data_IF_794888046297
#
_entry.id   IF_794888046297
#
_cell.length_a   1.000
_cell.length_b   1.000
_cell.length_c   1.000
_cell.angle_alpha   90.00
_cell.angle_beta   90.00
_cell.angle_gamma   90.00
#
_symmetry.space_group_name_H-M   'P 1'
#
loop_
_entity.id
_entity.type
_entity.pdbx_description
1 polymer ?
#
# COMPACT_ATOMS: atom_id res chain seq x y z
N UNK A 1 -15.62 0.57 -26.80
CA UNK A 1 -15.06 -0.95 -26.47
C UNK A 1 -14.11 -0.63 -26.09
N UNK A 2 -12.09 -0.23 -25.34
CA UNK A 2 -11.93 0.30 -24.48
C UNK A 2 -12.19 0.08 -23.19
N UNK A 3 -13.12 0.83 -23.00
CA UNK A 3 -13.83 0.67 -20.94
C UNK A 3 -14.36 -0.57 -20.66
N UNK A 4 -14.71 -1.43 -21.81
CA UNK A 4 -15.20 -2.71 -21.28
C UNK A 4 -14.33 -3.57 -21.04
N UNK A 5 -12.92 -4.09 -22.01
CA UNK A 5 -11.67 -4.30 -21.87
C UNK A 5 -11.06 -3.79 -20.57
N UNK A 6 -10.83 -3.22 -20.26
CA UNK A 6 -10.20 -1.90 -19.11
C UNK A 6 -11.12 -2.77 -17.87
N UNK A 7 -12.35 -2.66 -18.05
CA UNK A 7 -13.40 -3.20 -16.62
C UNK A 7 -13.02 -4.74 -16.68
N UNK A 8 -12.94 -5.79 -17.60
CA UNK A 8 -12.96 -6.93 -17.68
C UNK A 8 -11.28 -7.38 -17.41
N UNK A 9 -10.45 -7.24 -17.59
CA UNK A 9 -8.98 -6.62 -16.81
C UNK A 9 -9.12 -6.16 -15.55
N UNK A 10 -9.58 -5.47 -14.98
CA UNK A 10 -9.95 -4.73 -13.60
C UNK A 10 -10.86 -6.59 -12.96
N UNK A 11 -11.31 -6.47 -12.98
CA UNK A 11 -12.42 -7.80 -12.85
C UNK A 11 -11.10 -9.04 -12.75
N UNK A 12 -11.06 -9.51 -13.73
CA UNK A 12 -9.93 -10.47 -14.03
C UNK A 12 -8.70 -10.62 -12.50
N UNK A 13 -7.95 -9.21 -12.56
CA UNK A 13 -6.94 -9.03 -11.58
C UNK A 13 -7.28 -8.73 -10.13
N UNK A 14 -8.38 -8.18 -10.02
CA UNK A 14 -9.03 -8.51 -8.76
C UNK A 14 -9.15 -10.06 -7.91
N UNK A 15 -9.75 -11.04 -9.22
CA UNK A 15 -10.19 -12.23 -9.27
C UNK A 15 -9.28 -13.02 -8.73
N UNK A 16 -7.88 -12.34 -9.30
CA UNK A 16 -6.40 -13.15 -9.23
C UNK A 16 -5.99 -13.04 -8.11
N UNK A 17 -5.77 -11.51 -7.48
CA UNK A 17 -4.81 -11.67 -6.57
C UNK A 17 -6.12 -12.25 -4.94
N UNK A 18 -7.43 -11.97 -5.39
CA UNK A 18 -8.03 -12.52 -4.52
C UNK A 18 -7.70 -14.57 -3.83
N UNK A 19 -7.05 -14.79 -4.90
CA UNK A 19 -6.40 -16.34 -4.88
C UNK A 19 -7.14 -17.31 -4.51
N UNK A 20 -8.90 -17.01 -5.32
CA UNK A 20 -9.46 -18.21 -4.46
C UNK A 20 -9.32 -19.68 -5.27
N UNK A 21 -8.57 -20.15 -5.17
CA UNK A 21 -7.83 -21.53 -5.61
C UNK A 21 -7.08 -21.90 -4.89
N UNK A 22 -6.79 -20.76 -3.82
CA UNK A 22 -5.43 -21.20 -3.21
C UNK A 22 -4.49 -22.26 -3.15
N UNK A 23 -4.03 -21.45 -4.63
CA UNK A 23 -2.82 -22.10 -4.72
C UNK A 23 -3.22 -23.04 -5.60
N UNK A 24 -3.84 -23.72 -5.65
CA UNK A 24 -4.41 -25.50 -6.63
C UNK A 24 -3.99 -25.40 -7.64
N UNK A 25 -3.99 -24.25 -8.38
CA UNK A 25 -3.65 -23.44 -10.01
C UNK A 25 -2.62 -22.77 -11.00
N UNK A 26 -1.19 -23.20 -9.54
CA UNK A 26 -0.22 -22.59 -10.13
C UNK A 26 0.63 -22.58 -11.00
N UNK A 27 0.72 -21.76 -11.66
CA UNK A 27 1.78 -21.89 -13.02
C UNK A 27 2.91 -22.03 -12.94
N UNK A 28 3.19 -21.41 -11.93
CA UNK A 28 4.49 -21.07 -11.25
C UNK A 28 4.69 -21.95 -9.78
N UNK A 29 6.22 -22.28 -9.20
CA UNK A 29 5.78 -23.03 -7.59
C UNK A 29 5.84 -21.51 -6.84
N UNK A 30 5.38 -21.29 -5.68
CA UNK A 30 5.84 -19.94 -4.99
C UNK A 30 6.51 -20.37 -3.84
N UNK A 31 7.02 -21.41 -3.86
CA UNK A 31 7.86 -21.59 -3.17
C UNK A 31 9.73 -21.12 -3.45
N UNK A 32 9.75 -20.64 -4.66
CA UNK A 32 10.71 -19.94 -4.78
C UNK A 32 10.90 -18.76 -4.09
N UNK A 33 12.34 -18.57 -3.06
CA UNK A 33 12.05 -17.17 -2.38
C UNK A 33 12.82 -15.99 -3.42
N UNK A 34 12.16 -14.73 -3.62
CA UNK A 34 12.37 -13.84 -4.69
C UNK A 34 11.71 -13.91 -5.68
N UNK A 35 11.20 -15.04 -5.92
CA UNK A 35 10.14 -15.10 -7.08
C UNK A 35 8.73 -15.21 -7.01
N UNK A 36 8.11 -16.15 -6.26
CA UNK A 36 6.82 -16.47 -5.28
C UNK A 36 5.95 -15.23 -5.38
N UNK A 37 5.09 -14.85 -5.65
CA UNK A 37 4.03 -14.26 -6.20
C UNK A 37 4.53 -12.75 -7.03
N UNK A 38 5.36 -12.81 -7.88
CA UNK A 38 5.77 -12.45 -9.06
C UNK A 38 4.29 -11.39 -9.83
N UNK A 39 3.38 -12.62 -10.17
CA UNK A 39 2.28 -12.41 -10.83
C UNK A 39 0.95 -11.88 -10.14
N UNK A 40 0.56 -12.00 -8.52
CA UNK A 40 -0.42 -11.62 -7.89
C UNK A 40 0.42 -9.92 -8.35
N UNK A 41 2.24 -9.34 -8.02
CA UNK A 41 2.45 -8.36 -8.08
C UNK A 41 2.09 -7.54 -9.09
N UNK A 42 1.94 -8.04 -10.35
CA UNK A 42 1.83 -7.75 -11.95
C UNK A 42 0.35 -7.84 -11.61
N UNK A 43 -0.65 -8.40 -11.35
CA UNK A 43 -1.92 -8.51 -11.60
C UNK A 43 -2.51 -7.24 -10.71
N UNK A 44 -1.56 -6.79 -9.27
CA UNK A 44 -1.83 -5.73 -9.06
C UNK A 44 -1.90 -4.31 -9.14
N UNK A 45 -0.62 -4.49 -10.16
CA UNK A 45 -0.33 -3.37 -10.79
C UNK A 45 -1.06 -3.20 -11.87
N UNK A 46 -1.46 -4.27 -12.42
CA UNK A 46 -2.67 -4.09 -13.24
C UNK A 46 -4.23 -3.45 -13.02
N UNK A 47 -4.20 -4.03 -11.80
CA UNK A 47 -5.46 -3.37 -10.98
C UNK A 47 -5.33 -1.89 -10.93
N UNK A 48 -4.50 -1.77 -10.44
CA UNK A 48 -4.53 0.00 -10.37
C UNK A 48 -4.34 0.39 -11.44
N UNK A 49 -3.40 0.53 -12.63
CA UNK A 49 -3.87 1.16 -13.55
C UNK A 49 -5.08 0.86 -14.15
N UNK A 50 -5.70 -0.11 -14.05
CA UNK A 50 -7.20 0.09 -14.54
C UNK A 50 -8.29 1.01 -13.59
N UNK A 51 -8.06 0.67 -12.03
CA UNK A 51 -8.40 1.77 -11.48
C UNK A 51 -8.49 3.44 -11.74
N UNK A 52 -6.64 3.59 -12.15
CA UNK A 52 -6.51 5.01 -12.24
C UNK A 52 -7.03 5.09 -14.20
N UNK A 53 -7.58 4.44 -14.61
CA UNK A 53 -8.33 4.63 -15.90
C UNK A 53 -9.61 5.28 -15.62
N UNK A 54 -10.05 4.72 -14.24
CA UNK A 54 -11.73 5.18 -14.20
C UNK A 54 -11.58 6.54 -13.31
N UNK A 55 -10.44 6.92 -13.40
CA UNK A 55 -10.12 7.56 -12.26
C UNK A 55 -10.11 7.87 -10.67
N UNK A 56 -10.14 6.51 -10.30
CA UNK A 56 -9.87 6.50 -8.48
C UNK A 56 -8.79 6.72 -8.40
N UNK A 57 -8.71 7.80 -7.43
CA UNK A 57 -6.95 7.80 -7.13
C UNK A 57 -7.22 7.37 -5.53
N UNK A 58 -6.09 5.93 -5.79
CA UNK A 58 -5.87 5.49 -4.61
C UNK A 58 -4.82 5.49 -3.46
N UNK A 59 -4.34 6.38 -4.11
CA UNK A 59 -2.73 7.35 -3.73
C UNK A 59 -3.65 8.14 -2.22
N UNK A 60 -5.09 8.42 -1.89
CA UNK A 60 -5.39 9.53 -1.25
C UNK A 60 -5.69 8.21 -0.15
N UNK A 61 -5.74 6.83 0.23
CA UNK A 61 -5.80 5.89 1.15
C UNK A 61 -4.45 5.98 1.53
N UNK A 62 -3.28 6.32 0.91
CA UNK A 62 -2.11 6.10 1.65
C UNK A 62 -1.55 7.77 2.26
N UNK A 63 -2.30 8.44 2.02
CA UNK A 63 -2.05 9.95 2.80
C UNK A 63 -2.20 10.04 4.26
N UNK A 64 -0.98 10.35 4.91
CA UNK A 64 -1.47 10.42 6.64
C UNK A 64 -1.65 11.74 6.20
N UNK A 65 -3.22 11.46 7.45
CA UNK A 65 -3.99 12.57 8.01
C UNK A 65 -3.58 13.44 8.71
N UNK A 66 -3.44 15.35 8.35
CA UNK A 66 -2.69 16.63 8.64
C UNK A 66 -2.60 16.16 9.98
N UNK A 67 -3.68 15.59 10.88
CA UNK A 67 -3.89 15.67 12.23
C UNK A 67 -2.85 14.90 12.74
N UNK A 68 -2.49 13.83 12.18
CA UNK A 68 -1.54 12.81 12.93
C UNK A 68 -0.04 13.61 12.59
N UNK A 69 0.29 14.21 11.43
CA UNK A 69 1.61 14.80 11.24
C UNK A 69 2.15 15.57 11.87
N UNK A 70 0.13 16.54 12.48
CA UNK A 70 0.45 17.82 13.73
C UNK A 70 1.07 16.75 15.34
N UNK A 71 0.22 16.27 15.68
CA UNK A 71 0.41 15.48 16.91
C UNK A 71 1.50 14.92 16.65
N UNK A 72 2.38 14.62 15.80
CA UNK A 72 3.59 13.92 15.99
C UNK A 72 4.89 15.22 16.20
N UNK A 73 4.52 16.35 15.43
CA UNK A 73 5.51 17.59 15.81
C UNK A 73 5.37 18.08 16.96
N UNK A 74 4.30 17.90 17.78
CA UNK A 74 3.88 18.36 19.51
C UNK A 74 4.50 18.18 19.81
N UNK A 75 4.19 16.50 19.85
CA UNK A 75 5.10 15.40 20.77
C UNK A 75 6.44 15.03 20.71
N UNK A 76 6.88 15.73 19.51
CA UNK A 76 8.18 15.65 19.14
C UNK A 76 9.21 17.23 20.04
N UNK A 77 8.34 18.13 19.85
CA UNK A 77 8.47 19.62 20.80
C UNK A 77 8.59 19.65 21.79
N UNK A 78 7.58 18.32 22.82
CA UNK A 78 7.30 18.31 23.59
C UNK A 78 8.57 17.87 24.43
N UNK A 79 8.76 16.72 24.00
CA UNK A 79 10.43 15.91 24.36
C UNK A 79 11.79 16.61 24.03
N UNK A 80 12.12 17.77 23.59
CA UNK A 80 13.14 17.79 23.31
C UNK A 80 12.76 19.22 24.49
N UNK A 81 11.65 19.76 24.58
CA UNK A 81 11.63 20.98 25.65
C UNK A 81 12.21 20.39 27.15
N UNK A 82 11.80 18.63 27.27
CA UNK A 82 11.98 18.06 28.68
C UNK A 82 13.34 17.53 28.72
N UNK A 83 13.99 17.10 27.35
CA UNK A 83 15.27 17.17 27.63
C UNK A 83 16.29 18.26 27.62
N UNK A 84 15.80 19.37 27.21
CA UNK A 84 16.20 20.44 27.83
C UNK A 84 16.53 21.01 29.03
N UNK A 85 15.15 20.55 29.71
CA UNK A 85 15.37 20.73 31.19
C UNK A 85 16.30 19.98 31.93
N UNK A 86 16.42 18.61 31.70
CA UNK A 86 16.87 17.53 32.26
C UNK A 86 18.38 17.98 32.24
N UNK A 87 18.78 18.67 31.21
CA UNK A 87 20.42 19.06 30.99
C UNK A 87 20.88 20.25 32.23
N UNK A 88 19.34 20.81 32.35
CA UNK A 88 19.96 21.71 33.27
C UNK A 88 19.86 22.03 34.87
N UNK A 89 19.60 20.42 35.54
CA UNK A 89 19.64 20.53 36.79
C UNK A 89 21.37 19.98 36.87
N UNK A 90 22.16 21.21 38.12
CA UNK A 90 23.49 20.67 38.67
C UNK A 90 23.58 19.36 38.80
N UNK A 91 24.85 18.85 39.10
CA UNK A 91 24.94 17.77 39.43
C UNK A 91 25.33 17.79 40.65
#
# INVERSE_FOLDING_TARGET
MKTFAVLLLAIISATYILNPTAGLLELIPDNIPIFGNLDEAMATAILLACLGYFGIDVSKLFSQSPSVKRAQSQLDETIERGKSLHKAEPK
#
